data_IF_401160068409
#
_entry.id   IF_401160068409
#
_cell.length_a   1.000
_cell.length_b   1.000
_cell.length_c   1.000
_cell.angle_alpha   90.00
_cell.angle_beta   90.00
_cell.angle_gamma   90.00
#
_symmetry.space_group_name_H-M   'P 1'
#
loop_
_entity.id
_entity.type
_entity.pdbx_description
1 polymer ?
#
# COMPACT_ATOMS: atom_id res chain seq x y z
N UNK A 1 -3.29 -15.17 -2.76
CA UNK A 1 -3.37 -15.29 -0.80
C UNK A 1 -3.87 -14.35 -0.32
N UNK A 2 -5.30 -13.38 -0.04
CA UNK A 2 -5.30 -12.25 0.37
C UNK A 2 -5.13 -12.03 2.17
N UNK A 3 -4.21 -10.93 2.64
CA UNK A 3 -3.57 -11.49 3.74
C UNK A 3 -4.24 -9.69 4.31
N UNK A 4 -4.99 -9.75 5.64
CA UNK A 4 -5.76 -9.16 6.58
C UNK A 4 -4.54 -9.11 7.38
N UNK A 5 -4.77 -7.86 8.21
CA UNK A 5 -3.42 -8.06 9.27
C UNK A 5 -3.82 -6.58 10.15
N UNK A 6 -3.86 -7.04 11.28
CA UNK A 6 -3.44 -5.83 12.55
C UNK A 6 -2.38 -5.76 12.86
N UNK A 7 -1.90 -4.61 13.57
CA UNK A 7 -0.87 -3.48 12.83
C UNK A 7 0.16 -4.10 13.62
N UNK A 8 0.38 -4.73 15.13
CA UNK A 8 1.40 -5.35 15.94
C UNK A 8 2.16 -6.48 14.63
N UNK A 9 1.85 -7.08 13.65
CA UNK A 9 2.19 -8.01 12.42
C UNK A 9 2.51 -7.86 11.29
N UNK A 10 2.51 -6.06 10.73
CA UNK A 10 2.18 -5.80 9.33
C UNK A 10 3.70 -6.12 9.45
N UNK A 11 4.70 -5.39 10.04
CA UNK A 11 6.32 -5.48 10.03
C UNK A 11 6.71 -6.79 9.69
N UNK A 12 5.88 -8.21 10.24
CA UNK A 12 6.64 -9.25 10.59
C UNK A 12 5.98 -10.31 9.21
N UNK A 13 4.52 -10.18 8.44
CA UNK A 13 3.99 -10.16 7.81
C UNK A 13 4.32 -9.67 6.22
N UNK A 14 4.73 -8.45 6.12
CA UNK A 14 4.72 -7.91 4.72
C UNK A 14 6.10 -8.89 4.39
N UNK A 15 7.43 -9.12 4.93
CA UNK A 15 8.98 -9.12 4.35
C UNK A 15 8.18 -10.61 4.03
N UNK A 16 7.39 -11.57 3.78
CA UNK A 16 6.95 -12.82 3.86
C UNK A 16 5.83 -12.57 2.76
N UNK A 17 5.59 -11.72 2.70
CA UNK A 17 4.04 -11.99 1.29
C UNK A 17 4.65 -11.76 0.11
N UNK A 18 4.28 -12.80 -0.72
CA UNK A 18 4.48 -13.62 -1.67
C UNK A 18 2.64 -13.03 -2.74
N UNK A 19 1.59 -12.35 -2.41
CA UNK A 19 0.51 -12.38 -3.06
C UNK A 19 0.70 -11.17 -4.10
N UNK A 20 -0.70 -11.66 -4.67
CA UNK A 20 -0.97 -10.28 -6.06
C UNK A 20 -1.58 -9.11 -5.18
N UNK A 21 -2.33 -9.07 -4.35
CA UNK A 21 -3.48 -8.19 -3.78
C UNK A 21 -3.10 -7.98 -2.53
N UNK A 22 -2.54 -6.65 -1.78
CA UNK A 22 -2.43 -6.62 -0.47
C UNK A 22 -3.35 -5.21 0.09
N UNK A 23 -4.09 -5.74 1.16
CA UNK A 23 -4.80 -4.82 1.65
C UNK A 23 -4.62 -3.83 3.41
N UNK A 24 -4.39 -3.07 3.16
CA UNK A 24 -3.97 -2.48 5.04
C UNK A 24 -4.93 -1.73 5.33
N UNK A 25 -5.31 -1.73 6.68
CA UNK A 25 -6.40 -1.06 7.23
C UNK A 25 -5.99 -0.16 8.20
N UNK A 26 -6.94 0.26 8.82
CA UNK A 26 -6.54 1.89 9.25
C UNK A 26 -6.37 2.32 10.62
N UNK A 27 -5.87 1.08 11.49
CA UNK A 27 -5.00 1.12 12.43
C UNK A 27 -3.37 2.07 12.43
N UNK A 28 -3.12 2.37 13.01
CA UNK A 28 -2.07 3.25 13.01
C UNK A 28 -0.55 2.71 12.74
N UNK A 29 -0.63 2.75 11.39
CA UNK A 29 0.64 1.95 10.85
C UNK A 29 2.15 3.04 10.69
N UNK A 30 3.13 2.62 10.75
CA UNK A 30 3.86 3.58 10.97
C UNK A 30 4.76 4.16 9.03
N UNK A 31 4.71 5.22 9.16
CA UNK A 31 5.24 5.71 7.69
C UNK A 31 6.17 4.94 7.42
N UNK A 32 7.34 4.76 8.32
CA UNK A 32 8.39 4.40 7.38
C UNK A 32 8.51 2.57 7.28
N UNK A 33 7.35 1.74 7.71
CA UNK A 33 7.02 0.48 7.28
C UNK A 33 6.63 0.91 6.00
N UNK A 34 5.50 1.58 6.07
CA UNK A 34 4.48 2.43 4.50
C UNK A 34 5.90 2.34 3.33
N UNK A 35 6.67 3.50 3.85
CA UNK A 35 8.05 4.24 3.00
C UNK A 35 8.40 2.81 2.49
N UNK A 36 9.45 2.07 3.43
CA UNK A 36 10.29 1.05 2.97
C UNK A 36 9.77 0.74 2.22
N UNK A 37 8.83 -0.47 1.99
CA UNK A 37 7.56 -1.08 1.88
C UNK A 37 7.74 -0.54 0.18
N UNK A 38 6.86 0.71 0.01
CA UNK A 38 6.47 1.16 -0.96
C UNK A 38 8.35 1.44 -2.10
N UNK A 39 8.91 1.67 -1.60
CA UNK A 39 10.36 1.94 -2.28
C UNK A 39 10.98 0.37 -2.52
N UNK A 40 11.12 -0.63 -1.82
CA UNK A 40 11.04 -2.01 -1.82
C UNK A 40 10.19 -2.53 -3.38
N UNK A 41 8.97 -1.94 -3.30
CA UNK A 41 8.28 -2.67 -4.42
C UNK A 41 8.23 -1.97 -6.12
N UNK A 42 8.74 -0.45 -5.57
CA UNK A 42 8.86 0.43 -6.64
C UNK A 42 9.78 0.13 -7.61
N UNK A 43 11.00 0.09 -7.11
CA UNK A 43 12.59 -0.50 -7.43
C UNK A 43 12.44 -1.94 -7.85
N UNK A 44 11.38 -2.74 -7.85
CA UNK A 44 11.63 -4.17 -8.33
C UNK A 44 12.22 -5.13 -7.44
N UNK A 45 12.74 -4.77 -6.46
CA UNK A 45 13.64 -5.44 -5.32
C UNK A 45 13.22 -6.71 -4.91
N UNK A 46 11.43 -6.52 -4.04
CA UNK A 46 10.42 -7.15 -3.44
C UNK A 46 9.45 -7.53 -4.16
N UNK A 47 8.23 -8.24 -3.89
CA UNK A 47 7.15 -7.74 -4.19
C UNK A 47 6.61 -8.12 -5.72
N UNK A 48 7.42 -8.51 -6.38
CA UNK A 48 7.60 -8.99 -7.93
C UNK A 48 5.68 -9.57 -8.32
N UNK A 49 5.27 -10.09 -7.23
CA UNK A 49 3.90 -10.76 -7.94
C UNK A 49 2.75 -9.65 -7.15
N UNK A 50 3.42 -8.34 -6.98
CA UNK A 50 2.28 -7.63 -6.18
C UNK A 50 1.88 -6.75 -7.57
N UNK A 51 0.31 -7.14 -7.53
CA UNK A 51 -0.25 -5.85 -8.67
C UNK A 51 -1.00 -4.62 -8.15
N UNK A 52 -1.65 -5.18 -7.22
CA UNK A 52 -2.72 -4.12 -6.37
C UNK A 52 -2.32 -3.91 -4.85
N UNK A 53 -2.16 -2.43 -4.59
CA UNK A 53 -2.08 -2.57 -3.08
C UNK A 53 -3.17 -1.40 -2.87
N UNK A 54 -3.94 -1.79 -1.65
CA UNK A 54 -5.18 -0.61 -1.13
C UNK A 54 -4.49 -0.66 0.12
N UNK A 55 -3.70 0.89 0.42
CA UNK A 55 -3.65 1.63 1.60
C UNK A 55 -5.34 2.52 2.14
N UNK A 56 -5.53 2.17 3.79
CA UNK A 56 -7.00 2.86 3.93
C UNK A 56 -6.48 3.71 4.93
N UNK A 57 -6.84 4.81 5.33
CA UNK A 57 -6.77 5.48 6.59
C UNK A 57 -7.82 6.21 7.08
N UNK A 58 -8.20 5.53 7.99
CA UNK A 58 -9.18 6.87 9.10
C UNK A 58 -8.92 7.97 8.98
N UNK A 59 -9.27 9.27 9.12
CA UNK A 59 -9.26 10.13 9.68
C UNK A 59 -8.36 10.45 11.30
N UNK A 60 -7.36 10.72 11.19
CA UNK A 60 -6.10 10.85 12.09
C UNK A 60 -5.64 9.52 12.15
N UNK A 61 -5.27 8.67 11.03
CA UNK A 61 -4.54 7.33 11.27
C UNK A 61 -3.13 7.34 10.10
N UNK A 62 -3.11 7.76 9.56
CA UNK A 62 -1.67 8.33 8.97
C UNK A 62 -1.38 10.00 9.46
N UNK A 63 0.02 9.70 9.98
CA UNK A 63 0.59 10.81 10.34
C UNK A 63 0.98 11.54 9.34
N UNK A 64 -0.08 11.95 8.42
CA UNK A 64 0.17 12.61 7.49
C UNK A 64 0.53 12.54 6.01
N UNK A 65 -0.37 11.53 5.03
CA UNK A 65 -0.04 11.04 3.65
C UNK A 65 1.02 11.95 2.97
N UNK A 66 1.10 12.86 2.90
CA UNK A 66 2.14 13.78 2.57
C UNK A 66 3.57 13.76 2.60
N UNK A 67 3.54 13.23 4.33
CA UNK A 67 4.94 12.66 4.51
C UNK A 67 5.48 11.21 3.69
N UNK A 68 4.76 10.97 3.52
CA UNK A 68 4.49 9.36 2.58
C UNK A 68 5.11 9.87 0.96
N UNK A 69 4.21 10.62 1.13
CA UNK A 69 4.16 10.89 -0.87
C UNK A 69 5.56 11.99 -1.28
N UNK A 70 5.90 12.67 -0.07
CA UNK A 70 7.38 13.41 -0.12
C UNK A 70 8.59 12.49 -0.49
N UNK A 71 8.53 11.08 0.05
CA UNK A 71 9.56 9.87 -0.52
C UNK A 71 9.44 10.05 -1.69
N UNK A 72 8.46 9.92 -2.64
CA UNK A 72 8.47 9.43 -4.25
C UNK A 72 8.07 10.27 -5.12
N UNK A 73 8.46 9.98 -6.26
CA UNK A 73 8.27 11.14 -7.10
C UNK A 73 6.68 10.60 -8.01
N UNK A 74 6.07 11.56 -7.62
CA UNK A 74 4.78 11.31 -7.80
C UNK A 74 3.86 12.72 -8.70
N UNK A 75 3.12 12.31 -9.62
CA UNK A 75 2.32 13.10 -10.75
C UNK A 75 0.74 13.13 -9.96
N UNK A 76 -0.06 14.65 -10.89
CA UNK A 76 -0.94 14.80 -10.45
C UNK A 76 -2.13 13.58 -10.59
N UNK A 77 -2.98 13.71 -9.86
CA UNK A 77 -4.28 12.27 -10.66
C UNK A 77 -4.70 12.84 -12.08
N UNK A 78 -4.67 12.10 -12.55
CA UNK A 78 -4.98 11.88 -13.85
C UNK A 78 -6.36 10.65 -14.10
N UNK A 79 -7.58 11.25 -14.54
CA UNK A 79 -8.56 10.43 -14.39
C UNK A 79 -8.64 9.22 -15.98
N UNK A 80 -7.50 9.82 -16.55
CA UNK A 80 -7.67 8.93 -17.43
C UNK A 80 -6.67 7.87 -17.52
N UNK A 81 -6.07 7.95 -16.79
CA UNK A 81 -4.59 6.43 -16.34
C UNK A 81 -5.40 5.92 -15.62
N UNK A 82 -6.47 5.98 -14.06
CA UNK A 82 -6.69 5.57 -13.15
C UNK A 82 -8.12 6.36 -12.65
N UNK A 83 -9.54 5.50 -13.28
CA UNK A 83 -10.59 5.60 -13.02
C UNK A 83 -10.87 5.49 -11.71
N UNK A 84 -12.01 6.63 -11.01
CA UNK A 84 -11.90 6.49 -9.76
C UNK A 84 -12.47 5.68 -9.23
N UNK A 85 -13.59 4.88 -9.99
CA UNK A 85 -14.29 3.28 -9.65
C UNK A 85 -13.39 2.26 -9.91
N UNK A 86 -12.91 1.11 -9.18
CA UNK A 86 -12.59 -0.09 -9.14
C UNK A 86 -13.64 -0.96 -9.09
N UNK A 87 -13.84 -1.52 -10.27
CA UNK A 87 -15.10 -2.86 -10.36
C UNK A 87 -14.05 -3.84 -10.41
N UNK A 88 -13.32 -4.66 -8.81
CA UNK A 88 -12.94 -6.05 -9.51
C UNK A 88 -13.51 -6.79 -10.09
N UNK A 89 -12.95 -6.68 -11.37
CA UNK A 89 -13.69 -8.16 -12.11
C UNK A 89 -12.93 -9.44 -11.52
N UNK A 90 -13.83 -9.85 -10.45
CA UNK A 90 -14.06 -11.07 -9.97
C UNK A 90 -15.11 -11.38 -9.91
N UNK A 91 -15.72 -12.43 -10.81
CA UNK A 91 -16.52 -13.23 -10.86
C UNK A 91 -16.29 -14.23 -9.61
#
# INVERSE_FOLDING_TARGET
MHLYVRNNLLSQLLPRFTGDYLQILPEKCDNSVIIQFLQEWTSGRKYQNLRTLLLFSEENSFSNPANVLGNFETMPWDPRRRPANYKSSRK
#
